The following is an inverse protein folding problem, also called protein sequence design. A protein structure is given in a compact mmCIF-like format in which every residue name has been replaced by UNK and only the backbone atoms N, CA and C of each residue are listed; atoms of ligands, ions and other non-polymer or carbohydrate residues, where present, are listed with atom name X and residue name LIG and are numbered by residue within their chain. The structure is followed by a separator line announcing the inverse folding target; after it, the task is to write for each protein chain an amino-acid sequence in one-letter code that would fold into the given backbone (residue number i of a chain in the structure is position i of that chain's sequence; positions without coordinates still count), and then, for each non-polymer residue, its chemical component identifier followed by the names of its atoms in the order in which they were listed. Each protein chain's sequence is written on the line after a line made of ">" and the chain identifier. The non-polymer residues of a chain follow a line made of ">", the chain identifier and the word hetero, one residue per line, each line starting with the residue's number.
data_IF_468942557552
#
_entry.id   IF_468942557552
#
_cell.length_a   1.000
_cell.length_b   1.000
_cell.length_c   1.000
_cell.angle_alpha   90.00
_cell.angle_beta   90.00
_cell.angle_gamma   90.00
#
_symmetry.space_group_name_H-M   'P 1'
#
loop_
_entity.id
_entity.type
_entity.pdbx_description
1 polymer ?
#
# COMPACT_ATOMS: atom_id res chain seq x y z
N UNK A 1 -29.14 27.56 13.33
CA UNK A 1 -27.50 27.74 13.46
C UNK A 1 -27.37 26.03 13.99
N UNK A 2 -26.28 25.31 12.88
CA UNK A 2 -25.63 24.02 13.51
C UNK A 2 -24.07 24.41 13.70
N UNK A 3 -23.35 23.98 14.78
CA UNK A 3 -22.14 24.02 15.12
C UNK A 3 -20.98 23.28 14.25
N UNK A 4 -20.24 24.27 13.82
CA UNK A 4 -18.97 23.92 13.00
C UNK A 4 -18.46 23.00 13.86
N UNK A 5 -18.37 21.65 13.42
CA UNK A 5 -17.40 20.33 13.97
C UNK A 5 -15.88 20.68 13.44
N UNK A 6 -15.08 21.04 14.80
CA UNK A 6 -13.54 21.45 14.99
C UNK A 6 -12.98 20.07 14.00
N UNK A 7 -12.36 20.60 12.67
CA UNK A 7 -11.60 19.88 11.34
C UNK A 7 -10.77 18.93 12.72
N UNK A 8 -11.12 17.53 12.77
CA UNK A 8 -9.83 16.73 13.44
C UNK A 8 -8.56 17.03 12.64
N UNK A 9 -7.44 17.33 13.12
CA UNK A 9 -6.64 17.63 12.67
C UNK A 9 -5.76 15.74 12.33
N UNK A 10 -5.76 15.69 10.66
CA UNK A 10 -4.93 14.67 10.17
C UNK A 10 -3.76 14.39 10.47
N UNK A 11 -3.54 13.12 11.60
CA UNK A 11 -2.18 13.55 12.16
C UNK A 11 -1.86 12.07 11.11
N UNK A 12 -0.81 11.84 10.08
CA UNK A 12 -0.25 11.18 9.46
C UNK A 12 0.79 9.81 10.22
N UNK A 13 0.42 8.79 10.62
CA UNK A 13 0.41 8.33 11.44
C UNK A 13 1.87 6.94 10.16
N UNK A 14 2.83 7.11 10.20
CA UNK A 14 3.57 6.21 9.74
C UNK A 14 3.21 4.23 9.89
N UNK A 15 3.64 3.33 8.73
CA UNK A 15 3.20 1.87 9.21
C UNK A 15 3.20 1.46 10.63
N UNK A 16 4.08 1.87 11.13
CA UNK A 16 4.98 1.10 12.76
C UNK A 16 3.77 2.26 13.86
N UNK A 17 3.47 3.46 13.51
CA UNK A 17 2.28 4.29 14.22
C UNK A 17 0.87 3.71 13.74
N UNK A 18 0.77 3.69 12.64
CA UNK A 18 -0.46 3.31 12.15
C UNK A 18 -1.28 1.59 13.14
N UNK A 19 -0.12 0.67 14.12
CA UNK A 19 -0.59 0.31 14.96
C UNK A 19 -0.81 0.30 16.09
N UNK A 20 -0.37 1.60 16.71
CA UNK A 20 -1.15 2.23 17.38
C UNK A 20 -2.59 3.07 17.08
N UNK A 21 -2.68 3.65 16.04
CA UNK A 21 -4.28 4.32 15.40
C UNK A 21 -5.04 3.10 15.43
N UNK A 22 -4.76 1.78 14.79
CA UNK A 22 -5.63 0.70 14.37
C UNK A 22 -6.39 -0.02 15.49
N UNK A 23 -4.79 -0.37 17.30
CA UNK A 23 -5.21 -0.43 18.33
C UNK A 23 -6.24 0.37 18.85
N UNK A 24 -6.29 1.28 18.91
CA UNK A 24 -7.13 2.14 19.70
C UNK A 24 -7.98 2.45 18.74
N UNK A 25 -8.72 2.11 18.13
CA UNK A 25 -9.91 1.50 16.81
C UNK A 25 -10.58 0.63 17.27
N UNK A 26 -9.55 -0.54 17.98
CA UNK A 26 -9.99 -2.12 18.50
C UNK A 26 -10.02 -2.83 17.25
N UNK A 27 -9.51 -2.39 15.75
CA UNK A 27 -9.13 -3.08 15.22
C UNK A 27 -7.62 -3.80 15.03
N UNK A 28 -8.06 -5.33 15.27
CA UNK A 28 -6.59 -6.78 15.44
C UNK A 28 -6.02 -6.29 14.16
N UNK A 29 -4.93 -5.48 14.37
CA UNK A 29 -4.13 -5.60 13.24
C UNK A 29 -3.57 -6.70 12.65
N UNK A 30 -3.35 -7.70 10.92
CA UNK A 30 -3.28 -8.74 11.14
C UNK A 30 -1.41 -8.66 11.57
N UNK A 31 -0.81 -9.73 11.54
CA UNK A 31 0.12 -10.58 12.03
C UNK A 31 1.03 -9.75 11.55
N UNK A 32 2.81 -9.41 11.66
CA UNK A 32 3.61 -9.23 11.65
C UNK A 32 3.62 -9.23 10.41
N UNK A 33 3.54 -8.72 8.86
CA UNK A 33 3.95 -9.11 7.66
C UNK A 33 5.24 -9.24 7.18
N UNK A 34 5.38 -10.01 6.07
CA UNK A 34 6.74 -9.63 5.43
C UNK A 34 6.33 -8.73 3.88
N UNK A 35 7.44 -7.64 3.84
CA UNK A 35 6.63 -6.73 2.58
C UNK A 35 7.97 -7.05 1.60
N UNK A 36 7.74 -6.89 0.68
CA UNK A 36 8.51 -6.84 -0.78
C UNK A 36 8.44 -5.49 -1.14
N UNK A 37 9.77 -4.94 -1.01
CA UNK A 37 9.72 -3.74 -1.58
C UNK A 37 10.18 -3.85 -2.95
N UNK A 38 9.30 -2.66 -3.21
CA UNK A 38 9.39 -2.41 -4.76
C UNK A 38 9.51 -0.62 -5.07
N UNK A 39 10.93 -0.43 -5.07
CA UNK A 39 11.76 0.67 -5.73
C UNK A 39 11.23 1.35 -7.60
N UNK A 40 10.51 3.09 -6.97
CA UNK A 40 10.41 3.26 -8.31
C UNK A 40 11.13 4.87 -8.09
N UNK A 41 11.75 4.98 -8.89
CA UNK A 41 12.96 5.96 -9.16
C UNK A 41 12.64 6.91 -10.77
N UNK A 42 14.07 7.26 -10.92
CA UNK A 42 13.97 7.81 -12.68
C UNK A 42 14.60 6.46 -13.53
N UNK A 43 14.80 5.52 -13.39
CA UNK A 43 15.00 4.50 -14.29
C UNK A 43 13.47 3.17 -14.92
N UNK A 44 13.27 4.03 -16.07
CA UNK A 44 11.75 3.42 -16.71
C UNK A 44 12.05 2.29 -17.12
N UNK A 45 13.00 1.46 -17.15
CA UNK A 45 13.46 0.68 -17.57
C UNK A 45 13.02 -0.52 -16.56
N UNK A 46 14.09 -0.40 -15.64
CA UNK A 46 13.79 -1.23 -14.10
C UNK A 46 12.46 -1.00 -13.43
N UNK A 47 11.55 0.29 -13.70
CA UNK A 47 10.46 0.46 -13.27
C UNK A 47 9.49 -0.90 -13.88
N UNK A 48 9.32 -0.86 -15.05
CA UNK A 48 8.94 -1.63 -15.75
C UNK A 48 9.05 -2.97 -15.94
N UNK A 49 9.83 -3.60 -15.40
CA UNK A 49 10.16 -4.71 -15.33
C UNK A 49 9.45 -4.94 -13.38
N UNK A 50 10.28 -4.23 -12.65
CA UNK A 50 9.34 -4.44 -11.19
C UNK A 50 8.61 -4.16 -10.90
N UNK A 51 7.53 -3.02 -11.86
CA UNK A 51 6.19 -3.87 -11.48
C UNK A 51 5.36 -4.50 -12.42
N UNK A 52 5.67 -5.44 -13.34
CA UNK A 52 5.14 -6.26 -14.16
C UNK A 52 5.67 -7.92 -13.35
N UNK A 53 6.85 -7.74 -12.65
CA UNK A 53 7.06 -8.45 -11.28
C UNK A 53 6.13 -8.58 -10.51
N UNK A 54 5.63 -7.09 -9.78
CA UNK A 54 4.92 -7.09 -8.56
C UNK A 54 3.96 -7.25 -8.79
N UNK A 55 2.93 -7.05 -10.02
CA UNK A 55 1.52 -7.91 -10.42
C UNK A 55 1.51 -9.06 -10.75
N UNK A 56 2.60 -9.93 -10.98
CA UNK A 56 2.62 -11.29 -10.78
C UNK A 56 2.61 -11.78 -9.65
N UNK A 57 3.19 -11.14 -8.35
CA UNK A 57 4.05 -11.51 -7.00
C UNK A 57 2.43 -11.07 -6.77
N UNK A 58 1.67 -9.92 -6.46
CA UNK A 58 0.37 -9.42 -6.21
C UNK A 58 -1.00 -10.85 -6.62
N UNK A 59 -0.61 -11.49 -7.64
CA UNK A 59 -1.98 -12.12 -8.08
C UNK A 59 -1.41 -13.59 -7.31
N UNK A 60 -0.28 -13.65 -7.21
CA UNK A 60 0.28 -15.36 -6.37
C UNK A 60 -0.43 -14.79 -4.69
N UNK A 61 -0.36 -13.85 -4.54
CA UNK A 61 -0.90 -13.36 -2.59
C UNK A 61 -2.06 -13.92 -2.83
N UNK A 62 -2.89 -13.33 -3.75
CA UNK A 62 -4.27 -13.17 -3.51
C UNK A 62 -4.82 -14.71 -3.91
N UNK A 63 -4.22 -15.16 -5.03
CA UNK A 63 -4.35 -16.76 -5.14
C UNK A 63 -4.27 -17.60 -3.98
N UNK A 64 -3.40 -17.52 -3.10
CA UNK A 64 -3.12 -18.15 -2.36
C UNK A 64 -3.78 -17.89 -0.90
N UNK A 65 -4.59 -16.80 -0.79
CA UNK A 65 -4.87 -15.67 0.33
C UNK A 65 -3.64 -15.49 1.52
N UNK A 66 -2.64 -15.25 0.86
CA UNK A 66 -1.39 -15.10 1.42
C UNK A 66 -1.82 -13.93 2.46
N UNK A 67 -1.93 -14.20 3.99
CA UNK A 67 -1.98 -13.05 4.64
C UNK A 67 -0.71 -12.59 5.53
N UNK A 68 0.54 -13.56 4.91
CA UNK A 68 1.55 -12.84 5.54
C UNK A 68 1.99 -12.40 4.38
N UNK A 69 2.47 -12.13 3.52
CA UNK A 69 3.10 -11.37 2.12
C UNK A 69 2.59 -10.67 2.21
N UNK A 70 3.26 -9.04 1.59
CA UNK A 70 2.90 -7.99 0.87
C UNK A 70 3.48 -7.44 -0.03
N UNK A 71 3.43 -6.36 -0.28
CA UNK A 71 4.09 -5.55 -1.06
C UNK A 71 3.79 -3.83 -0.58
N UNK A 72 5.46 -3.36 -0.87
CA UNK A 72 5.54 -1.82 -0.71
C UNK A 72 6.02 -1.09 -1.58
N UNK A 73 5.72 -0.48 -2.51
CA UNK A 73 5.71 0.58 -3.16
C UNK A 73 6.02 1.80 -2.79
N UNK A 74 7.65 1.85 -2.79
CA UNK A 74 8.19 2.84 -2.75
C UNK A 74 8.40 3.91 -3.60
N UNK A 75 8.40 5.39 -3.66
CA UNK A 75 8.16 5.82 -4.56
C UNK A 75 9.53 6.97 -4.40
N UNK A 76 10.72 6.75 -4.79
CA UNK A 76 12.08 6.99 -4.55
C UNK A 76 12.31 8.81 -5.40
N UNK A 77 13.69 8.97 -5.44
CA UNK A 77 13.78 10.22 -5.82
C UNK A 77 13.54 10.05 -7.45
N UNK A 78 12.75 10.65 -8.16
CA UNK A 78 12.79 10.96 -9.38
C UNK A 78 11.32 9.74 -10.36
N UNK A 79 10.92 9.26 -8.97
CA UNK A 79 9.44 8.69 -9.40
C UNK A 79 8.32 9.69 -9.68
N UNK A 80 7.61 9.13 -10.84
CA UNK A 80 6.53 10.27 -11.46
C UNK A 80 5.12 10.02 -11.43
N UNK A 81 4.55 10.92 -11.26
CA UNK A 81 3.36 10.81 -11.58
C UNK A 81 2.37 9.05 -11.76
N UNK A 82 3.38 9.18 -13.29
CA UNK A 82 2.78 7.63 -14.15
C UNK A 82 3.51 6.29 -13.07
N UNK A 83 4.41 6.48 -12.70
CA UNK A 83 4.45 5.61 -11.97
C UNK A 83 3.30 4.83 -10.68
N UNK A 84 2.86 6.28 -10.02
CA UNK A 84 1.51 5.69 -9.11
C UNK A 84 0.55 5.38 -9.85
N UNK A 85 0.08 5.85 -11.28
CA UNK A 85 -0.83 5.71 -11.58
C UNK A 85 -0.66 3.90 -12.43
N UNK A 86 0.00 3.69 -12.45
CA UNK A 86 0.62 2.18 -13.15
C UNK A 86 0.42 1.72 -11.51
N UNK A 87 1.15 1.51 -10.48
CA UNK A 87 0.86 1.19 -9.60
C UNK A 87 -0.94 0.87 -8.73
N UNK A 88 -1.85 1.51 -9.07
CA UNK A 88 -3.25 2.37 -8.82
C UNK A 88 -3.80 0.94 -10.25
N UNK A 89 -3.56 1.26 -11.33
CA UNK A 89 -4.16 0.09 -12.52
C UNK A 89 -3.40 -1.50 -11.90
N UNK A 90 -2.66 -1.48 -11.33
CA UNK A 90 -2.27 -3.00 -10.88
C UNK A 90 -3.36 -3.18 -9.86
N UNK A 91 -3.77 -2.36 -8.77
CA UNK A 91 -4.70 -2.90 -7.48
C UNK A 91 -5.89 -3.05 -8.62
N UNK A 92 -6.32 -2.10 -9.54
CA UNK A 92 -7.72 -2.22 -10.30
C UNK A 92 -7.49 -3.56 -11.10
N UNK A 93 -6.61 -3.52 -11.46
CA UNK A 93 -6.71 -5.24 -11.85
C UNK A 93 -6.61 -6.00 -11.30
N UNK A 94 -6.02 -6.57 -10.99
CA UNK A 94 -6.06 -7.27 -9.36
C UNK A 94 -7.67 -7.49 -8.72
N UNK A 95 -8.31 -6.55 -9.18
CA UNK A 95 -9.23 -6.52 -8.10
C UNK A 95 -9.48 -6.68 -6.55
N UNK A 96 -8.41 -5.64 -6.14
CA UNK A 96 -7.63 -5.93 -5.07
C UNK A 96 -8.47 -4.41 -4.19
N UNK A 97 -8.85 -5.40 -2.75
CA UNK A 97 -9.50 -4.02 -1.46
C UNK A 97 -8.48 -3.55 -0.85
N UNK A 98 -7.46 -4.11 -0.48
CA UNK A 98 -6.35 -4.08 0.76
C UNK A 98 -5.09 -3.45 0.37
N UNK A 99 -5.09 -1.80 0.43
CA UNK A 99 -4.28 -0.99 0.44
C UNK A 99 -4.00 -0.08 0.93
N UNK A 100 -2.71 0.65 1.06
CA UNK A 100 -3.05 1.76 2.25
C UNK A 100 -1.65 3.08 1.58
N UNK A 101 -1.95 4.15 1.40
CA UNK A 101 -1.33 4.47 0.82
C UNK A 101 -0.60 5.86 1.78
N UNK A 102 0.89 6.43 2.13
CA UNK A 102 1.52 7.56 2.41
C UNK A 102 2.26 8.07 1.53
N UNK A 103 2.79 9.45 1.53
CA UNK A 103 2.84 10.26 0.75
C UNK A 103 4.13 9.65 0.28
N UNK A 104 4.99 8.67 0.32
CA UNK A 104 6.33 8.40 -0.23
C UNK A 104 6.03 7.00 -0.71
N UNK A 105 4.58 6.28 -0.19
CA UNK A 105 4.86 4.72 -0.18
C UNK A 105 3.28 4.19 -0.15
N UNK A 106 3.02 3.14 -1.24
CA UNK A 106 1.75 2.32 -1.03
C UNK A 106 1.96 0.90 -0.88
N UNK A 107 1.22 0.57 -0.05
CA UNK A 107 1.36 -0.74 0.75
C UNK A 107 0.11 -1.84 1.00
N UNK A 108 0.49 -2.74 -0.16
CA UNK A 108 -0.72 -3.64 -0.51
C UNK A 108 -0.45 -5.20 0.69
N UNK A 109 -1.66 -5.66 0.87
CA UNK A 109 -1.74 -6.83 1.51
C UNK A 109 -3.44 -7.57 1.53
N UNK A 110 -3.31 -8.80 1.51
CA UNK A 110 -4.36 -9.60 1.24
C UNK A 110 -5.10 -10.21 3.03
N UNK A 111 -6.49 -9.57 3.27
CA UNK A 111 -7.13 -9.88 4.50
C UNK A 111 -7.71 -11.00 4.39
N UNK A 112 -7.87 -12.22 5.37
CA UNK A 112 -8.93 -12.97 5.21
C UNK A 112 -10.27 -12.80 5.41
N UNK A 113 -11.10 -13.66 4.47
CA UNK A 113 -12.17 -13.20 4.22
C UNK A 113 -13.00 -13.54 5.47
#
# INVERSE_FOLDING_TARGET
>A
MRPVQKSRKLEWHSVDTASAFYKEMGIQLPYKRAYLTIELDSNPVQNKISLDFAQLYMHQIIRRNDTIQGIRFHFGKGAKYEHLIRVLDIFSYESTWCWISFPEDIWFFQMVE
#
